data_IF_197949028454
#
_entry.id   IF_197949028454
#
_cell.length_a   1.000
_cell.length_b   1.000
_cell.length_c   1.000
_cell.angle_alpha   90.00
_cell.angle_beta   90.00
_cell.angle_gamma   90.00
#
_symmetry.space_group_name_H-M   'P 1'
#
loop_
_entity.id
_entity.type
_entity.pdbx_description
1 polymer ?
#
# COMPACT_ATOMS: atom_id res chain seq x y z
N UNK A 1 10.69 33.62 1.15
CA UNK A 1 9.76 32.88 0.19
C UNK A 1 9.60 32.00 1.14
N UNK A 2 8.29 31.33 1.44
CA UNK A 2 7.58 30.36 1.86
C UNK A 2 7.29 29.30 1.20
N UNK A 3 8.80 28.29 0.85
CA UNK A 3 8.82 27.24 -0.02
C UNK A 3 7.71 26.24 0.25
N UNK A 4 6.93 25.97 -0.24
CA UNK A 4 5.77 24.94 -0.63
C UNK A 4 5.94 24.12 0.24
N UNK A 5 5.20 23.36 1.18
CA UNK A 5 6.09 21.65 1.76
C UNK A 5 5.82 20.88 1.23
N UNK A 6 6.90 20.36 1.55
CA UNK A 6 6.94 18.17 0.62
C UNK A 6 5.90 17.59 1.08
N UNK A 7 5.21 16.70 0.67
CA UNK A 7 4.93 15.32 1.42
C UNK A 7 5.71 14.63 0.19
N UNK A 8 5.83 13.40 0.56
CA UNK A 8 6.13 12.26 0.11
C UNK A 8 5.08 11.10 0.21
N UNK A 9 4.31 10.25 -0.10
CA UNK A 9 3.57 8.99 -0.38
C UNK A 9 4.68 8.31 -0.45
N UNK A 10 4.77 7.32 0.01
CA UNK A 10 6.31 6.62 -0.25
C UNK A 10 5.36 4.71 0.37
N UNK A 11 5.49 4.04 -0.94
CA UNK A 11 4.77 2.64 -0.88
C UNK A 11 4.49 1.88 -2.14
N UNK A 12 3.52 1.26 -2.33
CA UNK A 12 3.63 -0.24 -3.44
C UNK A 12 2.45 0.45 -4.24
N UNK A 13 1.61 -0.65 -5.04
CA UNK A 13 0.93 -0.49 -6.02
C UNK A 13 -0.13 0.58 -5.60
N UNK A 14 -0.53 0.25 -4.41
CA UNK A 14 -2.02 1.09 -3.85
C UNK A 14 -1.60 2.57 -3.43
N UNK A 15 -0.42 3.08 -3.43
CA UNK A 15 0.34 4.87 -3.59
C UNK A 15 0.70 4.72 -4.87
N UNK A 16 0.88 4.16 -5.38
CA UNK A 16 1.40 4.03 -7.26
C UNK A 16 -0.33 4.67 -8.08
N UNK A 17 -0.90 3.81 -7.10
CA UNK A 17 -2.71 4.00 -7.75
C UNK A 17 -3.18 4.75 -9.46
N UNK A 18 -2.88 3.35 -10.15
CA UNK A 18 -2.74 3.11 -11.37
C UNK A 18 -3.78 2.41 -11.68
N UNK A 19 -4.13 1.87 -10.45
CA UNK A 19 -5.41 1.01 -10.35
C UNK A 19 -6.39 1.16 -9.79
N UNK A 20 -7.94 1.89 -10.35
CA UNK A 20 -8.91 2.05 -9.13
C UNK A 20 -8.58 3.72 -9.41
N UNK A 21 -8.99 3.89 -7.78
CA UNK A 21 -8.83 5.66 -7.65
C UNK A 21 -7.24 5.83 -7.19
N UNK A 22 -6.79 7.22 -7.66
CA UNK A 22 -5.57 7.50 -6.30
C UNK A 22 -5.63 7.90 -5.16
N UNK A 23 -5.25 7.45 -4.33
CA UNK A 23 -5.34 8.26 -2.80
C UNK A 23 -4.32 9.78 -2.63
N UNK A 24 -3.38 9.55 -3.51
CA UNK A 24 -2.86 10.26 -3.58
C UNK A 24 -2.79 11.71 -4.40
N UNK A 25 -3.58 11.47 -5.43
CA UNK A 25 -4.22 12.25 -6.16
C UNK A 25 -5.50 13.43 -5.12
N UNK A 26 -6.50 12.06 -4.66
CA UNK A 26 -7.24 13.19 -3.19
C UNK A 26 -6.28 13.42 -2.36
N UNK A 27 -5.04 13.45 -2.01
CA UNK A 27 -4.53 14.06 -1.19
C UNK A 27 -4.42 15.01 -1.51
N UNK A 28 -3.66 15.05 -3.01
CA UNK A 28 -3.00 15.99 -3.54
C UNK A 28 -4.06 17.59 -3.99
N UNK A 29 -5.39 17.32 -4.09
CA UNK A 29 -6.18 17.67 -3.91
C UNK A 29 -6.79 18.72 -2.77
N UNK A 30 -6.61 17.74 -1.69
CA UNK A 30 -6.82 18.49 -0.26
C UNK A 30 -6.05 19.51 0.37
N UNK A 31 -4.96 19.50 -0.08
CA UNK A 31 -3.51 19.84 0.21
C UNK A 31 -3.24 21.00 -1.16
N UNK A 32 -4.00 22.27 -1.52
CA UNK A 32 -3.49 22.89 -1.77
C UNK A 32 -2.57 23.73 -1.53
N UNK A 33 -1.03 24.09 -2.27
CA UNK A 33 -0.32 24.72 -1.85
C UNK A 33 1.10 23.86 -0.92
N UNK A 34 0.43 22.09 -0.83
CA UNK A 34 1.79 20.85 -0.53
C UNK A 34 2.14 20.37 -2.22
N UNK A 35 3.29 20.20 -2.11
CA UNK A 35 4.12 19.28 -3.16
C UNK A 35 3.89 18.09 -2.51
N UNK A 36 2.82 17.66 -3.50
CA UNK A 36 2.52 16.35 -2.61
C UNK A 36 3.37 15.02 -4.15
N UNK A 37 4.44 14.68 -3.96
CA UNK A 37 5.09 13.67 -4.58
C UNK A 37 4.66 11.97 -4.31
N UNK A 38 4.23 11.22 -5.14
CA UNK A 38 3.59 9.99 -5.20
C UNK A 38 5.01 9.00 -5.61
N UNK A 39 5.60 8.13 -4.68
CA UNK A 39 6.68 7.64 -4.53
C UNK A 39 5.98 6.25 -4.97
N UNK A 40 4.80 5.50 -5.38
CA UNK A 40 4.48 4.27 -5.20
C UNK A 40 5.05 3.81 -6.39
N UNK A 41 5.23 2.03 -6.37
CA UNK A 41 5.92 1.66 -7.14
C UNK A 41 5.00 0.43 -7.20
N UNK A 42 4.51 -0.70 -8.23
CA UNK A 42 3.77 -1.76 -8.02
C UNK A 42 4.34 -3.33 -7.27
N UNK A 43 3.37 -3.52 -6.41
CA UNK A 43 4.36 -4.87 -6.08
C UNK A 43 5.65 -4.36 -5.35
N UNK A 44 5.94 -3.71 -4.80
CA UNK A 44 6.90 -3.23 -3.63
C UNK A 44 6.50 -3.67 -2.48
N UNK A 45 7.58 -4.10 -1.58
CA UNK A 45 7.62 -4.84 -0.41
C UNK A 45 8.36 -3.42 0.64
N UNK A 46 8.09 -4.13 2.10
CA UNK A 46 9.31 -3.21 2.84
C UNK A 46 10.76 -2.72 2.12
N UNK A 47 11.50 -4.50 2.04
CA UNK A 47 12.91 -4.36 1.74
C UNK A 47 13.03 -3.57 -0.23
N UNK A 48 11.88 -3.42 -0.94
CA UNK A 48 11.62 -2.41 -1.79
C UNK A 48 12.34 -0.99 -1.39
N UNK A 49 11.36 -0.66 -0.73
CA UNK A 49 11.60 0.65 0.10
C UNK A 49 12.32 1.17 0.21
N UNK A 50 13.20 0.08 0.78
CA UNK A 50 14.83 0.58 1.89
C UNK A 50 15.67 0.87 0.90
N UNK A 51 15.38 -0.20 -0.50
CA UNK A 51 16.33 0.17 -1.53
C UNK A 51 16.56 1.45 -2.42
N UNK A 52 15.34 2.10 -2.11
CA UNK A 52 15.27 3.09 -2.99
C UNK A 52 14.41 4.49 -2.51
N UNK A 53 14.73 4.54 -0.98
CA UNK A 53 14.74 5.88 0.04
C UNK A 53 15.86 6.99 -0.18
N UNK A 54 17.09 7.06 -0.86
CA UNK A 54 17.80 8.15 -1.40
C UNK A 54 17.06 8.41 -2.46
N UNK A 55 16.97 7.66 -3.76
CA UNK A 55 15.98 7.94 -5.00
C UNK A 55 14.74 8.87 -4.44
N UNK A 56 13.96 7.77 -4.20
CA UNK A 56 12.34 8.55 -3.94
C UNK A 56 12.16 9.50 -2.94
N UNK A 57 12.99 9.47 -1.57
CA UNK A 57 12.87 10.17 -0.67
C UNK A 57 13.46 11.42 -0.33
N UNK A 58 14.78 11.05 0.09
CA UNK A 58 15.88 11.75 0.28
C UNK A 58 15.84 13.05 -1.04
N UNK A 59 16.24 12.91 -2.42
CA UNK A 59 15.95 13.28 -3.37
C UNK A 59 15.48 14.73 -3.24
N UNK A 60 13.97 14.46 -3.13
CA UNK A 60 12.89 15.06 -2.46
C UNK A 60 12.92 16.44 -1.82
N UNK A 61 14.01 16.36 -0.64
CA UNK A 61 13.99 16.98 0.52
C UNK A 61 12.77 17.41 1.35
N UNK A 62 11.96 16.23 2.02
CA UNK A 62 10.48 15.87 2.05
C UNK A 62 10.53 16.36 3.57
N UNK A 63 9.30 17.63 3.67
CA UNK A 63 9.03 17.98 5.07
C UNK A 63 8.04 17.02 5.81
N UNK A 64 7.13 16.18 5.12
CA UNK A 64 6.48 14.73 5.52
C UNK A 64 6.87 13.63 4.46
N UNK A 65 6.92 12.61 5.25
CA UNK A 65 7.02 11.15 4.72
C UNK A 65 5.76 10.38 5.06
N UNK A 66 5.01 9.80 4.07
CA UNK A 66 3.78 8.99 4.53
C UNK A 66 4.00 7.16 3.79
N UNK A 67 4.09 6.47 4.83
CA UNK A 67 4.81 5.20 4.18
C UNK A 67 3.66 4.25 4.59
N UNK A 68 3.09 3.94 3.46
CA UNK A 68 1.83 2.60 3.53
C UNK A 68 3.25 1.39 2.50
N UNK A 69 2.96 0.49 2.95
CA UNK A 69 3.49 -0.96 2.43
C UNK A 69 2.79 -2.00 3.74
N UNK A 70 3.19 -3.16 3.05
CA UNK A 70 2.95 -4.48 3.52
C UNK A 70 1.98 -5.76 2.91
N UNK A 71 0.94 -5.22 2.25
CA UNK A 71 0.22 -5.95 1.18
C UNK A 71 1.25 -7.15 0.48
N UNK A 72 2.12 -6.86 0.27
CA UNK A 72 2.86 -7.36 -0.58
C UNK A 72 3.99 -7.99 -0.05
N UNK A 73 4.41 -7.92 1.29
CA UNK A 73 4.90 -8.42 2.33
C UNK A 73 4.41 -9.61 2.71
N UNK A 74 3.02 -9.81 3.10
CA UNK A 74 2.15 -10.72 3.48
C UNK A 74 1.60 -11.66 2.10
N UNK A 75 1.46 -10.95 0.88
CA UNK A 75 1.88 -12.22 -0.80
C UNK A 75 3.11 -12.70 -0.45
N UNK A 76 4.16 -12.17 -0.29
CA UNK A 76 5.44 -13.29 -0.34
C UNK A 76 5.60 -14.22 0.71
N UNK A 77 5.29 -13.97 2.41
CA UNK A 77 5.11 -15.15 2.44
C UNK A 77 4.22 -16.14 2.60
N UNK A 78 2.82 -15.88 2.35
CA UNK A 78 1.56 -16.56 3.01
C UNK A 78 0.77 -16.70 1.12
N UNK A 79 1.29 -15.98 -0.10
CA UNK A 79 0.87 -15.89 -1.46
C UNK A 79 1.23 -17.30 -1.66
N UNK A 80 0.40 -17.79 -2.85
CA UNK A 80 0.77 -18.87 -3.56
C UNK A 80 2.20 -19.00 -4.26
N UNK A 81 2.08 -20.02 -5.22
CA UNK A 81 3.66 -20.25 -5.77
C UNK A 81 3.83 -19.27 -6.62
N UNK A 82 2.29 -19.09 -7.81
CA UNK A 82 3.20 -17.99 -8.56
C UNK A 82 3.19 -16.58 -8.03
N UNK A 83 2.69 -16.11 -6.54
CA UNK A 83 3.04 -15.19 -6.37
C UNK A 83 4.55 -14.71 -5.75
N UNK A 84 5.30 -16.25 -5.46
CA UNK A 84 6.54 -16.35 -4.72
C UNK A 84 7.30 -16.54 -6.30
N UNK A 85 7.25 -17.00 -7.47
CA UNK A 85 7.46 -16.63 -9.01
C UNK A 85 7.53 -15.46 -9.56
N UNK A 86 6.61 -14.65 -9.13
CA UNK A 86 6.58 -13.21 -9.44
C UNK A 86 7.86 -12.48 -8.56
N UNK A 87 7.90 -12.47 -7.40
CA UNK A 87 8.39 -11.77 -7.08
C UNK A 87 10.29 -12.07 -6.92
N UNK A 88 10.37 -13.28 -7.29
CA UNK A 88 11.42 -14.02 -7.87
C UNK A 88 12.15 -13.51 -8.90
N UNK A 89 10.66 -13.89 -9.93
CA UNK A 89 11.66 -12.98 -11.62
C UNK A 89 11.77 -12.06 -12.04
N UNK A 90 10.29 -10.97 -11.28
CA UNK A 90 10.26 -9.78 -11.63
C UNK A 90 10.55 -8.85 -10.71
N UNK A 91 10.68 -8.94 -9.48
CA UNK A 91 10.45 -8.12 -8.03
C UNK A 91 12.60 -8.12 -7.55
N UNK A 92 13.45 -9.53 -7.88
CA UNK A 92 14.31 -9.90 -7.60
C UNK A 92 14.39 -9.81 -6.39
N UNK A 93 13.40 -10.42 -5.68
CA UNK A 93 13.09 -10.98 -4.06
C UNK A 93 13.01 -12.24 -3.75
N UNK A 94 14.36 -12.45 -3.64
CA UNK A 94 14.56 -13.96 -3.37
C UNK A 94 14.59 -14.75 -2.04
N UNK A 95 13.44 -13.71 -0.72
CA UNK A 95 13.01 -14.16 0.17
C UNK A 95 11.77 -13.33 0.84
N UNK A 96 11.27 -14.55 1.42
CA UNK A 96 9.81 -13.92 2.23
C UNK A 96 9.97 -12.75 3.23
N UNK A 97 9.12 -11.61 2.90
CA UNK A 97 8.92 -11.00 4.44
C UNK A 97 7.37 -11.73 5.02
N UNK A 98 8.48 -12.65 6.08
CA UNK A 98 7.98 -13.16 7.47
C UNK A 98 7.46 -11.65 8.07
N UNK A 99 6.69 -11.97 9.29
CA UNK A 99 6.86 -10.88 9.99
C UNK A 99 7.93 -10.46 10.99
N UNK A 100 8.90 -11.26 11.34
CA UNK A 100 9.79 -10.79 11.90
C UNK A 100 10.89 -10.04 11.26
N UNK A 101 10.71 -10.43 9.69
CA UNK A 101 11.72 -9.75 8.79
C UNK A 101 10.94 -8.55 8.41
N UNK A 102 9.62 -8.29 8.39
CA UNK A 102 8.95 -7.29 8.03
C UNK A 102 9.06 -6.55 9.57
N UNK A 103 8.98 -6.87 10.58
CA UNK A 103 9.19 -5.53 11.04
C UNK A 103 10.85 -5.68 11.60
N UNK A 104 11.42 -5.69 11.25
CA UNK A 104 13.40 -5.73 11.06
C UNK A 104 12.97 -4.32 10.33
N UNK A 105 12.74 -4.91 8.87
CA UNK A 105 13.18 -4.24 7.03
C UNK A 105 12.35 -2.47 7.74
N UNK A 106 11.02 -2.78 8.53
CA UNK A 106 10.01 -1.30 8.54
C UNK A 106 10.87 -0.47 9.40
N UNK A 107 11.37 -1.03 10.94
CA UNK A 107 12.45 -0.24 11.75
C UNK A 107 13.75 0.06 10.99
N UNK A 108 14.55 -0.51 9.90
CA UNK A 108 15.19 0.03 9.34
C UNK A 108 14.92 0.96 8.08
N UNK A 109 13.85 0.97 7.53
CA UNK A 109 12.96 2.20 6.62
C UNK A 109 13.05 3.24 7.92
N UNK A 110 12.40 3.83 9.10
CA UNK A 110 12.32 4.39 10.09
C UNK A 110 13.69 5.24 10.40
N UNK A 111 14.82 4.10 10.81
CA UNK A 111 16.08 4.48 11.15
C UNK A 111 16.10 5.55 9.74
N UNK A 112 16.49 4.25 8.25
CA UNK A 112 17.40 5.30 7.24
C UNK A 112 16.70 6.37 7.39
N UNK A 113 15.68 6.87 6.87
CA UNK A 113 14.68 7.76 6.49
C UNK A 113 15.29 9.20 7.76
N UNK A 114 14.59 8.79 9.38
CA UNK A 114 15.62 9.80 9.97
C UNK A 114 17.23 10.19 10.32
N UNK A 115 17.78 9.28 9.71
CA UNK A 115 19.42 9.33 9.20
C UNK A 115 19.42 10.24 8.00
N UNK A 116 18.82 10.36 7.42
CA UNK A 116 19.00 11.28 6.06
C UNK A 116 17.75 12.41 5.55
N UNK A 117 16.87 12.65 6.44
CA UNK A 117 16.04 13.48 6.36
C UNK A 117 15.62 14.31 7.91
N UNK A 118 14.70 15.51 7.74
CA UNK A 118 14.08 16.03 8.52
C UNK A 118 12.96 16.09 8.33
N UNK A 119 12.17 15.23 7.77
CA UNK A 119 10.96 15.07 7.49
C UNK A 119 10.27 14.45 8.87
N UNK A 120 8.79 14.63 9.04
CA UNK A 120 7.88 14.25 9.95
C UNK A 120 7.21 12.63 9.56
N UNK A 121 7.93 11.85 9.99
CA UNK A 121 7.39 10.00 9.24
C UNK A 121 5.90 9.79 10.14
N UNK A 122 4.91 9.41 9.09
CA UNK A 122 3.62 9.01 9.26
C UNK A 122 3.58 7.47 8.78
N UNK A 123 2.68 6.84 9.67
CA UNK A 123 2.55 5.79 9.36
C UNK A 123 1.39 5.30 8.73
N UNK A 124 0.76 4.54 7.79
CA UNK A 124 -0.46 4.01 7.31
C UNK A 124 -0.50 2.52 7.62
N UNK A 125 -1.59 2.21 8.06
CA UNK A 125 -1.79 0.68 8.25
C UNK A 125 -2.46 0.42 6.68
N UNK A 126 -2.40 -1.65 6.79
CA UNK A 126 -2.77 -1.49 5.48
C UNK A 126 -4.00 -1.14 5.27
N UNK A 127 -4.58 -1.24 4.01
CA UNK A 127 -6.25 -1.36 3.19
C UNK A 127 -6.73 -2.97 3.65
N UNK A 128 -6.88 -3.69 2.65
CA UNK A 128 -7.18 -4.95 2.98
C UNK A 128 -7.38 -5.78 1.49
N UNK A 129 -7.81 -7.30 1.72
CA UNK A 129 -7.47 -8.05 0.15
C UNK A 129 -8.24 -8.77 0.04
N UNK A 130 -9.52 -8.72 -0.24
CA UNK A 130 -10.70 -9.26 -0.47
C UNK A 130 -11.88 -8.49 0.09
N UNK A 131 -13.08 -8.36 -0.35
CA UNK A 131 -13.98 -7.68 0.38
C UNK A 131 -15.11 -8.63 1.26
N UNK A 132 -14.45 -10.20 1.26
CA UNK A 132 -15.10 -11.16 2.90
C UNK A 132 -14.59 -10.74 3.54
N UNK A 133 -15.15 -10.32 5.04
CA UNK A 133 -14.60 -10.56 6.27
C UNK A 133 -14.33 -11.64 7.12
N UNK A 134 -14.70 -12.44 6.57
CA UNK A 134 -14.43 -14.26 6.98
C UNK A 134 -12.95 -14.81 6.24
N UNK A 135 -12.57 -14.21 5.32
CA UNK A 135 -11.75 -14.96 4.49
C UNK A 135 -10.54 -15.02 5.50
N UNK A 136 -9.61 -15.63 5.55
CA UNK A 136 -8.72 -16.13 6.49
C UNK A 136 -7.62 -15.04 6.33
N UNK A 137 -7.08 -14.57 5.09
CA UNK A 137 -6.63 -13.54 4.90
C UNK A 137 -6.78 -12.58 5.39
N UNK A 138 -8.02 -12.14 6.11
CA UNK A 138 -7.96 -10.81 6.98
C UNK A 138 -7.36 -11.21 7.92
N UNK A 139 -7.41 -11.95 8.67
CA UNK A 139 -6.14 -12.05 9.84
C UNK A 139 -5.03 -11.79 9.22
N UNK A 140 -4.80 -11.93 8.58
CA UNK A 140 -3.18 -11.73 8.11
C UNK A 140 -3.14 -10.25 7.82
N UNK A 141 -3.79 -9.47 7.27
CA UNK A 141 -3.65 -8.52 7.21
C UNK A 141 -3.91 -7.41 8.53
N UNK A 142 -4.71 -8.23 9.37
CA UNK A 142 -4.78 -7.41 10.77
C UNK A 142 -3.54 -7.37 11.74
N UNK A 143 -2.66 -8.91 11.43
CA UNK A 143 -1.59 -9.21 11.88
C UNK A 143 -0.17 -8.45 11.30
N UNK A 144 -0.42 -7.94 10.21
CA UNK A 144 0.18 -6.79 9.94
C UNK A 144 -0.19 -5.55 10.20
N UNK A 145 -0.99 -5.50 9.79
CA UNK A 145 -1.78 -4.09 10.55
C UNK A 145 -1.43 -3.78 12.11
N UNK A 146 -1.82 -4.54 12.83
CA UNK A 146 -0.83 -4.53 14.01
C UNK A 146 0.45 -4.57 14.08
N UNK A 147 1.27 -5.00 13.62
CA UNK A 147 2.52 -5.02 13.45
C UNK A 147 3.12 -3.02 13.22
N UNK A 148 2.40 -2.64 12.34
CA UNK A 148 2.19 -1.48 11.99
C UNK A 148 1.91 -0.60 13.01
N UNK A 149 0.88 -0.76 13.77
CA UNK A 149 0.38 0.29 15.23
C UNK A 149 1.59 0.05 16.06
N UNK A 150 2.09 -0.91 16.37
CA UNK A 150 3.43 -1.31 17.23
C UNK A 150 4.11 -0.43 17.20
N UNK A 151 5.03 -0.69 15.77
CA UNK A 151 6.03 -0.25 15.90
C UNK A 151 5.41 1.58 15.65
N UNK A 152 4.53 1.82 14.99
CA UNK A 152 4.01 3.54 15.22
C UNK A 152 4.41 4.01 16.68
N UNK A 153 3.35 3.33 18.04
CA UNK A 153 3.69 3.64 18.92
C UNK A 153 5.54 3.93 19.58
N UNK A 154 6.01 2.60 18.87
CA UNK A 154 7.29 2.17 20.19
C UNK A 154 8.19 3.37 19.71
N UNK A 155 7.82 3.81 18.43
CA UNK A 155 8.73 4.95 17.48
C UNK A 155 8.42 6.30 17.93
N UNK A 156 7.62 6.44 18.22
CA UNK A 156 6.27 7.88 18.74
C UNK A 156 5.97 8.59 17.48
N UNK A 157 5.64 7.68 16.76
CA UNK A 157 5.04 8.51 15.30
C UNK A 157 3.41 8.14 15.11
N UNK A 158 2.94 9.17 14.04
CA UNK A 158 1.61 9.39 14.21
C UNK A 158 1.26 8.42 12.97
N UNK A 159 0.10 7.77 13.27
CA UNK A 159 -0.36 7.03 13.04
C UNK A 159 -1.76 6.89 11.86
N UNK A 160 -2.07 6.86 10.81
CA UNK A 160 -2.86 6.71 10.15
C UNK A 160 -3.82 5.44 9.86
N UNK A 161 -4.93 5.33 10.76
CA UNK A 161 -5.24 4.00 10.61
C UNK A 161 -6.49 3.38 9.10
N UNK A 162 -5.96 3.35 8.64
CA UNK A 162 -6.50 2.94 7.29
C UNK A 162 -6.97 1.77 7.11
N UNK A 163 -6.83 0.92 7.85
CA UNK A 163 -7.35 -0.67 8.26
C UNK A 163 -8.73 -0.55 8.70
N UNK A 164 -8.53 0.08 10.04
CA UNK A 164 -9.68 0.70 10.84
C UNK A 164 -10.94 1.00 9.95
N UNK A 165 -10.63 2.05 9.01
CA UNK A 165 -11.57 2.82 7.95
C UNK A 165 -12.17 1.66 7.22
N UNK A 166 -11.02 0.54 6.33
CA UNK A 166 -11.87 -0.03 5.60
C UNK A 166 -12.65 -0.99 6.82
N UNK A 167 -12.27 -1.68 7.15
CA UNK A 167 -13.57 -2.36 8.20
C UNK A 167 -14.68 -1.60 8.94
N UNK A 168 -14.41 -0.79 9.24
CA UNK A 168 -16.14 0.12 9.56
C UNK A 168 -16.89 0.20 8.40
N UNK A 169 -16.20 0.43 7.34
CA UNK A 169 -17.03 0.44 6.23
C UNK A 169 -17.54 -0.93 6.07
N UNK A 170 -16.48 -2.08 6.06
CA UNK A 170 -17.43 -3.70 5.45
C UNK A 170 -18.37 -4.49 6.32
N UNK A 171 -18.33 -3.25 7.58
CA UNK A 171 -19.09 -3.92 8.49
C UNK A 171 -20.35 -3.42 8.72
N UNK A 172 -20.24 -1.68 8.29
CA UNK A 172 -21.69 -1.12 8.16
C UNK A 172 -21.99 -1.87 6.60
N UNK A 173 -21.87 -2.88 5.86
CA UNK A 173 -22.37 -2.97 4.51
C UNK A 173 -21.72 -4.68 3.79
N UNK A 174 -21.94 -5.31 4.99
CA UNK A 174 -21.03 -6.61 4.66
C UNK A 174 -21.76 -7.04 3.55
N UNK A 175 -20.83 -7.70 2.18
CA UNK A 175 -21.14 -8.13 0.97
C UNK A 175 -19.97 -9.19 0.71
N UNK A 176 -20.47 -10.67 -0.09
CA UNK A 176 -19.76 -11.50 -0.76
C UNK A 176 -19.19 -10.39 -2.23
N UNK A 177 -17.87 -10.25 -1.84
CA UNK A 177 -17.30 -9.73 -3.13
C UNK A 177 -16.47 -10.76 -3.52
N UNK A 178 -16.48 -11.20 -5.36
CA UNK A 178 -15.54 -12.48 -5.19
C UNK A 178 -13.83 -12.08 -4.84
N UNK A 179 -13.51 -13.25 -4.07
CA UNK A 179 -12.15 -13.78 -4.01
C UNK A 179 -10.95 -13.26 -5.15
N UNK A 180 -10.32 -12.75 -4.11
CA UNK A 180 -8.79 -11.88 -4.73
C UNK A 180 -8.42 -13.05 -5.68
N UNK A 181 -7.85 -12.97 -7.01
CA UNK A 181 -7.05 -13.48 -7.95
C UNK A 181 -5.80 -12.65 -8.25
N UNK A 182 -4.84 -12.66 -8.31
CA UNK A 182 -3.51 -12.09 -8.54
C UNK A 182 -3.47 -11.54 -10.15
N UNK A 183 -4.49 -11.98 -10.83
CA UNK A 183 -4.61 -12.21 -12.86
C UNK A 183 -5.89 -11.07 -12.96
N UNK A 184 -6.55 -10.60 -11.50
CA UNK A 184 -7.78 -10.02 -11.92
C UNK A 184 -7.46 -8.73 -12.73
N UNK A 185 -6.18 -8.03 -11.66
CA UNK A 185 -5.30 -6.64 -12.32
C UNK A 185 -5.36 -6.48 -13.57
N UNK A 186 -4.42 -7.70 -13.68
CA UNK A 186 -4.03 -7.77 -15.77
C UNK A 186 -5.17 -7.83 -16.26
N UNK A 187 -6.27 -8.66 -16.19
CA UNK A 187 -7.96 -8.88 -17.01
C UNK A 187 -8.16 -7.34 -17.06
N UNK A 188 -7.66 -6.68 -16.26
CA UNK A 188 -8.52 -5.83 -16.17
C UNK A 188 -7.85 -4.75 -16.86
N UNK A 189 -6.76 -4.27 -16.56
CA UNK A 189 -5.72 -3.92 -17.71
C UNK A 189 -6.35 -4.10 -19.08
N UNK A 190 -6.18 -4.63 -19.35
CA UNK A 190 -6.59 -5.47 -20.68
C UNK A 190 -8.15 -5.44 -21.22
N UNK A 191 -8.83 -5.37 -20.46
CA UNK A 191 -10.29 -5.06 -20.88
C UNK A 191 -10.79 -3.41 -21.12
N UNK A 192 -9.65 -2.88 -19.95
CA UNK A 192 -9.59 -1.28 -20.63
C UNK A 192 -9.20 -0.75 -21.40
N UNK A 193 -8.15 -1.40 -21.43
CA UNK A 193 -6.96 -0.92 -22.78
C UNK A 193 -8.09 -1.22 -24.14
N UNK A 194 -8.24 -2.46 -24.43
CA UNK A 194 -8.98 -3.07 -25.78
C UNK A 194 -10.39 -2.82 -25.47
N UNK A 195 -11.28 -3.03 -24.60
CA UNK A 195 -12.57 -3.00 -24.59
C UNK A 195 -13.45 -1.49 -24.19
N UNK A 196 -12.49 -0.81 -23.65
CA UNK A 196 -13.11 0.79 -23.25
C UNK A 196 -14.04 0.03 -22.19
N UNK A 197 -13.71 -1.01 -21.02
CA UNK A 197 -14.24 -0.60 -19.63
C UNK A 197 -13.45 0.22 -18.75
N UNK A 198 -14.15 0.59 -17.99
CA UNK A 198 -13.98 1.64 -16.90
C UNK A 198 -13.40 0.85 -15.61
N UNK A 199 -12.46 1.20 -14.56
CA UNK A 199 -12.65 0.25 -13.12
C UNK A 199 -13.65 0.54 -12.54
N UNK A 200 -14.84 1.47 -12.32
CA UNK A 200 -15.84 1.68 -11.60
C UNK A 200 -16.52 0.34 -12.30
N UNK A 201 -16.58 0.20 -13.76
CA UNK A 201 -18.07 -0.61 -14.13
C UNK A 201 -17.54 -1.96 -14.25
N UNK A 202 -16.57 -2.34 -14.12
CA UNK A 202 -15.67 -3.43 -13.54
C UNK A 202 -15.67 -3.91 -12.03
N UNK A 203 -15.76 -2.84 -11.30
CA UNK A 203 -16.17 -2.95 -9.89
C UNK A 203 -17.55 -3.30 -9.47
N UNK A 204 -18.34 -2.19 -10.55
CA UNK A 204 -19.91 -2.79 -9.99
C UNK A 204 -20.32 -3.71 -10.60
N UNK A 205 -20.00 -3.95 -12.12
CA UNK A 205 -20.25 -5.68 -12.54
C UNK A 205 -20.04 -6.95 -11.63
N UNK A 206 -18.93 -6.74 -10.77
CA UNK A 206 -18.18 -8.07 -9.85
C UNK A 206 -18.61 -7.63 -8.56
N UNK A 207 -19.43 -6.62 -7.67
CA UNK A 207 -20.27 -6.42 -6.96
C UNK A 207 -19.14 -5.93 -6.10
N UNK A 208 -17.94 -5.27 -6.01
CA UNK A 208 -16.73 -4.46 -5.66
C UNK A 208 -17.17 -2.92 -5.15
N UNK A 209 -17.35 -2.29 -3.79
CA UNK A 209 -17.40 -1.28 -3.34
C UNK A 209 -16.71 -0.73 -3.40
N UNK A 210 -15.46 -1.23 -2.37
CA UNK A 210 -14.88 -0.02 -2.00
C UNK A 210 -13.43 -0.62 -2.67
N UNK A 211 -13.59 -1.57 -3.80
CA UNK A 211 -11.95 -2.06 -4.04
C UNK A 211 -12.61 -2.08 -6.07
N UNK A 212 -11.71 -2.24 -6.76
CA UNK A 212 -11.75 -2.55 -7.84
C UNK A 212 -11.50 -4.11 -8.61
N UNK A 213 -10.61 -4.65 -7.68
CA UNK A 213 -9.71 -5.67 -8.35
C UNK A 213 -9.58 -7.18 -7.01
N UNK A 214 -10.10 -6.32 -5.74
CA UNK A 214 -10.18 -7.40 -4.37
C UNK A 214 -8.87 -7.10 -3.73
N UNK A 215 -7.73 -5.94 -4.86
CA UNK A 215 -6.60 -5.40 -3.77
C UNK A 215 -6.43 -3.93 -3.82
N UNK A 216 -6.95 -3.24 -4.73
CA UNK A 216 -6.94 -1.85 -4.76
C UNK A 216 -8.65 -1.33 -4.79
#
# INVERSE_FOLDING_TARGET
>A
MNTAKTLVCFGDSITEGVIGASYVDIVRGALPGVRVINAGINGDTVIHLLRRVERDVVAHQPDIVMIMVGLNDLTTAYGLRSSKAYYHALKNLHTQVAPRRFIHAYRQLIRQLRARTHAQIALCTLTTVGENPADPVQHLVDAYSIIVKEIAEQEGLPLIDVRAAFMRQLEAEPRLGPEYRIWVPVQDALAIKWRGASYAGLSERRGYRLRCDGAH
#
